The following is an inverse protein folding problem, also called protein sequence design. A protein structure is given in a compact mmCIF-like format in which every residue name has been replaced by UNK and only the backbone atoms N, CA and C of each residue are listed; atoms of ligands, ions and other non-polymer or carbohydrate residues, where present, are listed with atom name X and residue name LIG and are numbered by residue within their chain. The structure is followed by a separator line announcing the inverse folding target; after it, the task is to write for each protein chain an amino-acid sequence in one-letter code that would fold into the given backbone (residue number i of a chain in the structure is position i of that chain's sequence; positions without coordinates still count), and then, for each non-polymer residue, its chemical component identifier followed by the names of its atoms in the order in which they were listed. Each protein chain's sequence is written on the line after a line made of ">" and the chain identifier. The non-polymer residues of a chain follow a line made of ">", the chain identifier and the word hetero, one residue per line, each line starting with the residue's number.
data_IF_210621491743
#
_entry.id   IF_210621491743
#
_cell.length_a   1.000
_cell.length_b   1.000
_cell.length_c   1.000
_cell.angle_alpha   90.00
_cell.angle_beta   90.00
_cell.angle_gamma   90.00
#
_symmetry.space_group_name_H-M   'P 1'
#
loop_
_entity.id
_entity.type
_entity.pdbx_description
1 polymer ?
#
# COMPACT_ATOMS: atom_id res chain seq x y z
N UNK A 1 -6.39 -22.74 47.07
CA UNK A 1 -7.05 -22.68 45.55
C UNK A 1 -6.17 -22.18 44.67
N UNK A 2 -6.24 -23.42 44.04
CA UNK A 2 -5.21 -23.63 42.75
C UNK A 2 -5.24 -22.66 41.33
N UNK A 3 -4.93 -21.64 41.38
CA UNK A 3 -4.97 -20.61 39.79
C UNK A 3 -4.63 -22.01 38.95
N UNK A 4 -5.66 -22.19 38.30
CA UNK A 4 -5.38 -23.17 36.92
C UNK A 4 -4.24 -22.00 36.53
N UNK A 5 -3.43 -23.05 35.82
CA UNK A 5 -1.80 -21.93 34.89
C UNK A 5 -2.96 -22.13 33.32
N UNK A 6 -2.95 -20.64 33.01
CA UNK A 6 -3.47 -20.97 31.26
C UNK A 6 -2.72 -21.94 30.86
N UNK A 7 -3.23 -22.92 30.36
CA UNK A 7 -2.34 -23.71 28.79
C UNK A 7 -2.09 -22.76 27.74
N UNK A 8 -1.13 -22.44 27.99
CA UNK A 8 -0.76 -21.94 26.43
C UNK A 8 -0.77 -22.81 25.18
N UNK A 9 -1.38 -21.99 24.35
CA UNK A 9 -1.51 -23.11 23.24
C UNK A 9 -0.53 -23.07 22.76
N UNK A 10 -0.16 -24.77 22.80
CA UNK A 10 0.69 -24.80 21.63
C UNK A 10 0.12 -24.84 20.10
N UNK A 11 0.51 -24.02 19.64
CA UNK A 11 0.33 -23.56 18.05
C UNK A 11 0.04 -22.10 18.06
N UNK A 12 0.11 -21.41 19.36
CA UNK A 12 0.35 -19.62 20.03
C UNK A 12 1.53 -19.11 19.11
N UNK A 13 2.45 -19.76 18.09
CA UNK A 13 3.50 -18.87 17.92
C UNK A 13 3.98 -18.49 16.66
N UNK A 14 3.57 -19.17 15.28
CA UNK A 14 4.10 -18.70 14.33
C UNK A 14 2.98 -19.10 13.03
N UNK A 15 1.92 -19.63 13.06
CA UNK A 15 0.91 -19.44 11.91
C UNK A 15 -0.27 -18.94 11.92
N UNK A 16 -0.55 -18.27 13.30
CA UNK A 16 -1.29 -16.81 13.36
C UNK A 16 -0.84 -15.52 12.97
N UNK A 17 0.61 -15.59 13.13
CA UNK A 17 1.35 -14.45 12.80
C UNK A 17 1.72 -14.06 11.16
N UNK A 18 2.17 -15.34 10.25
CA UNK A 18 2.04 -15.52 8.95
C UNK A 18 1.06 -14.98 8.45
N UNK A 19 -0.07 -14.89 8.85
CA UNK A 19 -1.12 -14.66 8.69
C UNK A 19 -1.26 -13.14 8.62
N UNK A 20 -1.54 -12.91 9.69
CA UNK A 20 -1.65 -11.57 10.41
C UNK A 20 -0.81 -10.54 9.22
N UNK A 21 1.15 -10.80 8.84
CA UNK A 21 1.95 -10.66 8.59
C UNK A 21 1.71 -10.68 6.96
N UNK A 22 0.79 -10.85 5.88
CA UNK A 22 0.63 -11.64 4.85
C UNK A 22 -0.10 -11.20 4.68
N UNK A 23 -1.16 -10.30 5.16
CA UNK A 23 -2.21 -9.53 5.18
C UNK A 23 -1.90 -7.59 5.50
N UNK A 24 -0.85 -7.41 6.43
CA UNK A 24 -0.46 -6.13 6.52
C UNK A 24 0.55 -5.71 5.28
N UNK A 25 1.10 -7.18 4.79
CA UNK A 25 2.17 -7.18 3.37
C UNK A 25 1.59 -6.76 1.86
N UNK A 26 0.17 -7.18 2.09
CA UNK A 26 -0.74 -6.90 0.77
C UNK A 26 -1.31 -5.21 0.92
N UNK A 27 -1.76 -4.81 2.33
CA UNK A 27 -2.35 -3.63 2.34
C UNK A 27 -1.24 -2.66 2.57
N UNK A 28 -0.21 -2.97 2.38
CA UNK A 28 1.21 -1.83 2.73
C UNK A 28 1.46 -1.57 0.89
N UNK A 29 1.27 -2.84 -0.01
CA UNK A 29 1.13 -2.48 -1.35
C UNK A 29 0.76 -1.38 -2.35
N UNK A 30 -0.76 -1.85 -1.39
CA UNK A 30 -1.66 -0.89 -2.30
C UNK A 30 -1.53 0.63 -1.32
N UNK A 31 -1.08 0.83 -0.08
CA UNK A 31 -1.06 2.20 0.70
C UNK A 31 0.55 2.66 0.00
N UNK A 32 1.12 2.01 -0.43
CA UNK A 32 2.56 2.74 -0.70
C UNK A 32 2.60 3.34 -2.04
N UNK A 33 2.01 2.39 -3.28
CA UNK A 33 1.20 3.16 -4.67
C UNK A 33 0.85 3.98 -4.52
N UNK A 34 -0.53 3.89 -4.13
CA UNK A 34 -1.57 5.22 -3.61
C UNK A 34 -1.24 6.41 -3.09
N UNK A 35 -0.65 6.26 -2.45
CA UNK A 35 0.04 7.27 -0.88
C UNK A 35 1.28 8.01 -1.91
N UNK A 36 2.12 7.25 -2.69
CA UNK A 36 3.29 7.65 -2.79
C UNK A 36 2.86 8.71 -4.33
N UNK A 37 1.83 8.19 -4.77
CA UNK A 37 1.67 9.56 -6.24
C UNK A 37 0.86 10.75 -5.43
N UNK A 38 -0.10 10.33 -4.52
CA UNK A 38 -0.83 11.62 -4.14
C UNK A 38 0.02 11.98 -3.53
N UNK A 39 1.19 11.84 -2.37
CA UNK A 39 1.75 12.89 -1.80
C UNK A 39 3.19 13.60 -2.87
N UNK A 40 3.56 12.83 -3.46
CA UNK A 40 4.20 13.49 -4.82
C UNK A 40 3.70 14.56 -5.41
N UNK A 41 2.38 14.29 -5.92
CA UNK A 41 1.47 15.69 -6.61
C UNK A 41 1.06 16.25 -5.84
N UNK A 42 1.10 16.22 -4.58
CA UNK A 42 0.47 17.83 -3.76
C UNK A 42 2.09 18.02 -3.23
N UNK A 43 3.28 17.86 -3.10
CA UNK A 43 4.34 18.54 -3.16
C UNK A 43 4.42 19.11 -4.20
N UNK A 44 4.45 18.43 -5.33
CA UNK A 44 4.69 19.22 -6.90
C UNK A 44 3.37 20.41 -7.03
N UNK A 45 2.73 20.61 -6.56
CA UNK A 45 1.55 21.75 -6.48
C UNK A 45 2.42 22.85 -5.52
N UNK A 46 2.57 22.46 -4.31
CA UNK A 46 3.18 22.96 -3.10
C UNK A 46 4.24 24.04 -4.10
N UNK A 47 5.30 23.49 -4.18
CA UNK A 47 6.57 23.75 -4.99
C UNK A 47 6.28 24.54 -6.09
N UNK A 48 5.19 23.97 -7.33
CA UNK A 48 4.63 24.97 -8.14
C UNK A 48 4.33 26.18 -7.77
N UNK A 49 2.94 26.65 -6.82
CA UNK A 49 2.65 27.46 -5.91
C UNK A 49 3.93 28.36 -5.52
N UNK A 50 5.06 27.59 -4.84
CA UNK A 50 6.27 28.88 -3.82
C UNK A 50 7.31 28.98 -5.16
N UNK A 51 7.37 28.55 -6.35
CA UNK A 51 8.21 29.19 -7.38
C UNK A 51 7.00 30.25 -8.07
N UNK A 52 5.76 30.20 -7.67
CA UNK A 52 4.86 31.48 -8.07
C UNK A 52 4.41 30.95 -10.25
N UNK A 53 4.30 29.46 -9.46
CA UNK A 53 3.39 29.37 -10.86
C UNK A 53 1.69 28.74 -10.06
N UNK A 54 1.17 27.97 -11.10
CA UNK A 54 -0.27 27.90 -10.46
C UNK A 54 -0.56 26.04 -10.44
N UNK A 55 -0.75 25.82 -9.22
CA UNK A 55 -0.92 24.63 -8.75
C UNK A 55 -2.20 23.58 -9.79
N UNK A 56 -1.86 22.47 -10.39
CA UNK A 56 -2.86 21.80 -10.80
C UNK A 56 -3.25 20.79 -9.78
N UNK A 57 -4.59 21.19 -8.94
CA UNK A 57 -5.23 20.31 -8.13
C UNK A 57 -5.61 18.90 -8.74
N UNK A 58 -5.65 18.81 -10.18
CA UNK A 58 -5.80 17.20 -10.72
C UNK A 58 -5.72 16.31 -10.21
N UNK A 59 -3.98 16.48 -9.30
CA UNK A 59 -3.36 15.09 -8.78
C UNK A 59 -4.77 14.57 -7.72
N UNK A 60 -5.44 15.34 -6.97
CA UNK A 60 -6.31 14.87 -6.09
C UNK A 60 -7.65 14.31 -6.68
N UNK A 61 -8.09 14.68 -7.73
CA UNK A 61 -8.96 13.70 -8.75
C UNK A 61 -8.46 12.83 -9.85
N UNK A 62 -7.50 12.52 -9.77
CA UNK A 62 -6.99 11.38 -10.47
C UNK A 62 -6.29 10.28 -9.67
N UNK A 63 -6.31 10.56 -8.14
CA UNK A 63 -6.22 9.61 -7.27
C UNK A 63 -7.31 8.86 -7.12
N UNK A 64 -8.44 9.58 -7.24
CA UNK A 64 -9.58 8.72 -7.10
C UNK A 64 -10.19 8.15 -8.23
N UNK A 65 -10.15 8.45 -9.36
CA UNK A 65 -10.24 8.22 -10.77
C UNK A 65 -8.92 6.92 -11.19
N UNK A 66 -7.82 6.47 -10.10
CA UNK A 66 -7.45 5.51 -10.29
C UNK A 66 -7.48 4.46 -9.32
N UNK A 67 -8.45 4.82 -8.34
CA UNK A 67 -9.20 3.37 -7.83
C UNK A 67 -10.69 3.08 -9.08
N UNK A 68 -11.20 3.64 -9.82
CA UNK A 68 -11.70 3.17 -10.81
C UNK A 68 -11.09 2.55 -12.19
N UNK A 69 -10.36 3.02 -11.93
CA UNK A 69 -9.35 2.84 -13.45
C UNK A 69 -7.80 1.89 -14.28
N UNK A 70 -7.23 2.02 -12.90
CA UNK A 70 -6.21 1.13 -13.29
C UNK A 70 -6.53 -0.45 -12.81
N UNK A 71 -7.37 -1.42 -14.07
CA UNK A 71 -6.78 -2.41 -14.63
C UNK A 71 -5.80 -2.99 -15.17
N UNK A 72 -4.73 -2.66 -14.57
CA UNK A 72 -3.33 -3.04 -14.45
C UNK A 72 -3.50 -3.82 -13.53
N UNK A 73 -3.75 -5.53 -13.46
CA UNK A 73 -4.14 -6.07 -12.35
C UNK A 73 -2.69 -7.18 -12.34
N UNK A 74 -1.54 -6.45 -11.01
CA UNK A 74 -0.83 -6.99 -11.26
C UNK A 74 -0.78 -7.82 -9.76
N UNK A 75 -1.20 -9.19 -10.68
CA UNK A 75 -1.44 -10.10 -10.00
C UNK A 75 0.06 -11.10 -9.72
N UNK A 76 -0.05 -11.94 -9.13
CA UNK A 76 1.43 -12.93 -8.50
C UNK A 76 1.48 -13.16 -10.12
N UNK A 77 1.15 -13.80 -10.81
CA UNK A 77 0.99 -14.16 -11.99
C UNK A 77 1.61 -13.66 -13.33
N UNK A 78 1.35 -12.06 -13.19
CA UNK A 78 1.89 -11.65 -13.89
C UNK A 78 3.04 -10.18 -14.00
N UNK A 79 3.98 -10.67 -13.14
CA UNK A 79 5.08 -10.35 -13.14
C UNK A 79 6.34 -11.16 -14.44
N UNK A 80 5.71 -10.96 -15.58
CA UNK A 80 6.50 -11.12 -15.97
C UNK A 80 8.41 -9.90 -16.23
N UNK A 81 9.01 -10.90 -15.76
CA UNK A 81 10.48 -10.02 -15.29
C UNK A 81 10.88 -10.39 -17.07
N UNK A 82 10.65 -8.37 -17.39
CA UNK A 82 11.27 -8.07 -18.72
C UNK A 82 12.93 -8.41 -18.36
N UNK A 83 13.47 -9.45 -18.94
CA UNK A 83 15.12 -10.12 -19.19
C UNK A 83 15.31 -9.65 -20.53
N UNK A 84 15.62 -7.95 -20.21
CA UNK A 84 16.55 -7.24 -21.27
C UNK A 84 17.50 -8.19 -21.70
N UNK A 85 17.91 -8.48 -23.14
CA UNK A 85 18.96 -8.72 -23.65
C UNK A 85 19.70 -8.24 -23.99
#
# INVERSE_FOLDING_TARGET
>A
MNIKARARQLGQGMTEYIIIVALIAIAAIVVYNLFGDTVRGQVGDMAAELSGGAADHSAAAKATAAQGQDQVQYELGNFDQVEEQ
#
